data_IF_094586079899
#
_entry.id   IF_094586079899
#
_cell.length_a   1.000
_cell.length_b   1.000
_cell.length_c   1.000
_cell.angle_alpha   90.00
_cell.angle_beta   90.00
_cell.angle_gamma   90.00
#
_symmetry.space_group_name_H-M   'P 1'
#
loop_
_entity.id
_entity.type
_entity.pdbx_description
1 polymer ?
#
# COMPACT_ATOMS: atom_id res chain seq x y z
N UNK A 1 -18.92 -18.76 2.29
CA UNK A 1 -17.69 -18.44 1.81
C UNK A 1 -16.73 -17.33 2.05
N UNK A 2 -17.33 -16.25 2.66
CA UNK A 2 -17.00 -14.73 3.15
C UNK A 2 -16.91 -15.13 4.60
N UNK A 3 -15.48 -14.97 5.26
CA UNK A 3 -15.69 -14.47 6.56
C UNK A 3 -15.87 -13.51 7.54
N UNK A 4 -14.91 -12.44 6.68
CA UNK A 4 -15.60 -11.08 7.22
C UNK A 4 -14.93 -10.41 6.27
N UNK A 5 -15.95 -9.19 6.27
CA UNK A 5 -15.71 -7.90 5.06
C UNK A 5 -15.38 -6.86 5.54
N UNK A 6 -14.80 -5.93 4.88
CA UNK A 6 -14.90 -4.09 5.13
C UNK A 6 -14.58 -3.28 4.18
N UNK A 7 -14.92 -2.04 4.54
CA UNK A 7 -15.07 -0.78 3.52
C UNK A 7 -13.52 -0.43 3.47
N UNK A 8 -13.39 0.39 2.78
CA UNK A 8 -11.57 0.91 2.78
C UNK A 8 -12.31 2.34 1.59
N UNK A 9 -11.31 3.69 2.16
CA UNK A 9 -11.04 4.25 1.35
C UNK A 9 -10.01 4.87 1.18
N UNK A 10 -9.53 4.87 0.02
CA UNK A 10 -7.74 5.43 -0.18
C UNK A 10 -7.88 7.04 -1.07
N UNK A 11 -7.66 7.57 -0.57
CA UNK A 11 -6.55 8.32 -1.04
C UNK A 11 -5.32 9.21 -0.87
N UNK A 12 -4.81 10.32 -1.69
CA UNK A 12 -3.94 10.91 -1.81
C UNK A 12 -4.07 12.35 -0.58
N UNK A 13 -3.58 12.77 0.08
CA UNK A 13 -2.94 13.69 0.98
C UNK A 13 -1.85 14.53 1.39
N UNK A 14 -1.72 15.46 1.67
CA UNK A 14 -0.85 16.37 1.95
C UNK A 14 -0.71 16.22 3.82
N UNK A 15 0.57 15.63 3.96
CA UNK A 15 0.39 15.40 5.39
C UNK A 15 1.57 16.55 6.06
N UNK A 16 1.61 17.30 7.10
CA UNK A 16 2.26 18.01 7.89
C UNK A 16 2.98 17.90 9.17
N UNK A 17 3.20 17.86 9.55
CA UNK A 17 4.27 17.90 11.17
C UNK A 17 5.38 18.75 11.48
N UNK A 18 4.43 19.98 12.23
CA UNK A 18 5.81 21.30 12.25
C UNK A 18 6.10 21.74 11.01
N UNK A 19 7.03 21.86 10.45
CA UNK A 19 8.19 22.35 9.42
C UNK A 19 8.02 21.19 8.47
N UNK A 20 7.73 19.77 8.40
CA UNK A 20 7.89 18.91 7.56
C UNK A 20 6.67 18.18 7.20
N UNK A 21 7.09 18.23 5.36
CA UNK A 21 5.77 18.07 4.86
C UNK A 21 5.95 16.35 4.31
N UNK A 22 5.07 15.64 3.87
CA UNK A 22 5.24 14.42 3.30
C UNK A 22 3.97 14.54 2.71
N UNK A 23 3.81 13.44 1.19
CA UNK A 23 2.76 13.20 0.82
C UNK A 23 2.38 11.44 1.07
N UNK A 24 1.34 11.26 1.46
CA UNK A 24 0.61 10.36 2.18
C UNK A 24 -0.55 9.78 1.58
N UNK A 25 -0.79 8.89 1.80
CA UNK A 25 -2.25 8.16 1.48
C UNK A 25 -3.20 7.29 2.28
N UNK A 26 -4.07 8.15 2.54
CA UNK A 26 -4.85 8.12 3.83
C UNK A 26 -6.04 7.07 3.04
N UNK A 27 -5.58 5.90 4.43
CA UNK A 27 -6.56 5.07 4.29
C UNK A 27 -7.67 4.81 5.48
N UNK A 28 -8.92 4.92 5.26
CA UNK A 28 -9.80 5.35 6.12
C UNK A 28 -10.81 3.58 6.13
N UNK A 29 -10.69 3.23 7.34
CA UNK A 29 -10.77 1.36 7.74
C UNK A 29 -11.73 1.81 8.47
N UNK A 30 -12.56 0.51 8.11
CA UNK A 30 -13.93 0.22 9.43
C UNK A 30 -13.51 -0.34 10.76
N UNK A 31 -13.85 -0.41 11.86
CA UNK A 31 -13.60 -1.09 13.46
C UNK A 31 -13.26 -2.19 13.32
N UNK A 32 -13.83 -3.58 11.95
CA UNK A 32 -13.84 -4.83 11.92
C UNK A 32 -12.36 -4.86 11.36
N UNK A 33 -11.80 -3.65 10.86
CA UNK A 33 -10.31 -4.00 9.86
C UNK A 33 -9.40 -5.16 10.75
N UNK A 34 -9.04 -5.19 11.99
CA UNK A 34 -8.04 -5.68 12.87
C UNK A 34 -8.57 -7.38 12.70
N UNK A 35 -9.78 -7.83 12.53
CA UNK A 35 -10.47 -9.08 12.41
C UNK A 35 -10.15 -9.72 10.92
N UNK A 36 -10.29 -8.71 10.25
CA UNK A 36 -9.75 -8.95 8.64
C UNK A 36 -8.03 -9.14 8.40
N UNK A 37 -7.19 -8.19 9.07
CA UNK A 37 -5.40 -8.03 8.70
C UNK A 37 -5.26 -8.70 10.08
N UNK A 38 -5.00 -9.40 10.89
CA UNK A 38 -3.61 -9.74 12.05
C UNK A 38 -2.88 -8.79 12.00
N UNK A 39 -3.65 -7.38 12.18
CA UNK A 39 -2.29 -5.85 12.14
C UNK A 39 -2.10 -6.09 13.29
N UNK A 40 -2.38 -6.40 14.18
CA UNK A 40 -1.29 -6.37 15.43
C UNK A 40 -0.10 -7.23 15.86
N UNK A 41 0.13 -7.43 14.61
CA UNK A 41 1.73 -8.87 13.99
C UNK A 41 2.28 -7.73 13.53
N UNK A 42 1.90 -6.48 12.75
CA UNK A 42 2.21 -5.77 12.33
C UNK A 42 3.01 -3.75 13.01
N UNK A 43 2.22 -3.72 14.25
CA UNK A 43 2.32 -2.74 14.95
C UNK A 43 3.52 -2.98 15.76
N UNK A 44 4.26 -2.00 16.05
CA UNK A 44 5.15 -1.40 16.71
C UNK A 44 5.07 -0.18 17.51
N UNK A 45 5.30 -0.39 19.16
CA UNK A 45 5.38 0.72 19.84
C UNK A 45 4.29 0.15 21.06
N UNK A 46 3.99 1.64 21.82
CA UNK A 46 3.60 0.89 23.03
C UNK A 46 2.18 1.29 23.43
N UNK A 47 1.42 1.59 22.72
CA UNK A 47 -0.51 1.96 22.49
C UNK A 47 -0.72 0.91 22.12
N UNK A 48 -2.15 1.12 21.30
CA UNK A 48 -2.87 0.49 21.22
C UNK A 48 -3.77 0.65 19.99
N UNK A 49 -3.99 -0.47 18.86
CA UNK A 49 -4.71 0.51 17.36
C UNK A 49 -5.52 0.72 17.97
N UNK A 50 -5.76 1.98 17.70
CA UNK A 50 -6.83 2.98 18.03
C UNK A 50 -7.40 3.83 16.96
N UNK A 51 -8.11 4.29 16.20
CA UNK A 51 -8.58 4.85 15.06
C UNK A 51 -9.29 6.14 15.06
N UNK A 52 -10.28 5.60 16.43
CA UNK A 52 -10.97 7.11 16.35
C UNK A 52 -11.71 6.63 18.28
N UNK A 53 -11.42 7.94 19.06
CA UNK A 53 -12.61 7.89 20.32
C UNK A 53 -13.72 8.81 19.88
N UNK A 54 -14.22 9.46 21.25
CA UNK A 54 -15.19 10.26 21.05
C UNK A 54 -15.65 11.47 20.73
N UNK A 55 -13.78 11.79 20.66
CA UNK A 55 -13.62 12.91 20.71
C UNK A 55 -12.53 13.66 19.44
N UNK A 56 -11.32 12.36 19.49
CA UNK A 56 -10.00 12.59 18.64
C UNK A 56 -10.10 11.59 17.52
N UNK A 57 -9.75 11.40 16.43
CA UNK A 57 -9.57 11.16 15.72
C UNK A 57 -7.58 10.85 15.42
N UNK A 58 -7.11 9.06 15.13
CA UNK A 58 -6.08 8.55 15.04
C UNK A 58 -5.27 8.09 14.18
N UNK A 59 -4.23 8.85 13.66
CA UNK A 59 -3.82 8.09 12.44
C UNK A 59 -2.91 7.19 13.18
N UNK A 60 -2.52 5.66 12.33
CA UNK A 60 -1.22 5.05 12.48
C UNK A 60 -0.44 5.06 11.18
N UNK A 61 0.43 5.44 11.42
CA UNK A 61 1.76 6.00 10.45
C UNK A 61 2.62 4.67 10.16
N UNK A 62 2.69 4.62 8.83
CA UNK A 62 3.67 3.75 8.42
C UNK A 62 5.15 4.01 9.16
N UNK A 63 6.22 3.06 9.36
CA UNK A 63 7.23 3.61 9.97
C UNK A 63 8.34 4.38 9.63
N UNK A 64 8.67 4.02 8.13
CA UNK A 64 9.36 4.95 6.90
C UNK A 64 8.65 6.55 7.28
N UNK A 65 7.75 6.88 6.77
CA UNK A 65 6.26 8.21 7.24
C UNK A 65 6.96 8.60 8.52
N UNK A 66 7.51 8.28 9.92
CA UNK A 66 7.44 8.82 10.51
C UNK A 66 9.15 9.75 10.91
N UNK A 67 10.18 8.76 10.04
CA UNK A 67 11.22 8.62 9.28
C UNK A 67 11.20 10.64 8.69
N UNK A 68 10.68 10.34 7.55
CA UNK A 68 10.31 11.46 6.72
C UNK A 68 9.72 12.52 7.25
N UNK A 69 8.69 12.83 8.62
CA UNK A 69 8.03 13.50 8.91
C UNK A 69 9.25 14.44 10.26
N UNK A 70 9.88 13.49 10.64
CA UNK A 70 10.65 13.57 11.64
C UNK A 70 9.59 13.36 13.32
N UNK A 71 8.97 12.33 13.48
CA UNK A 71 8.17 12.42 14.20
C UNK A 71 8.57 11.07 14.84
N UNK A 72 8.35 11.22 16.50
CA UNK A 72 8.06 9.62 16.84
C UNK A 72 7.39 9.01 16.78
N UNK A 73 7.02 7.79 17.50
CA UNK A 73 6.31 6.62 17.51
C UNK A 73 5.15 7.43 17.73
N UNK A 74 5.42 8.20 19.30
CA UNK A 74 4.46 9.38 20.21
C UNK A 74 4.44 10.21 19.50
N UNK A 75 3.47 10.91 18.79
CA UNK A 75 3.28 12.31 18.23
C UNK A 75 2.54 13.05 19.22
N UNK A 76 3.35 14.67 19.82
CA UNK A 76 2.74 15.27 21.03
C UNK A 76 1.41 16.34 20.18
N UNK A 77 2.24 16.71 18.80
CA UNK A 77 1.29 18.04 18.71
C UNK A 77 0.32 17.58 17.04
N UNK A 78 -0.84 17.66 16.76
CA UNK A 78 -1.36 16.99 16.04
C UNK A 78 -0.91 16.47 14.54
N UNK A 79 -0.97 15.81 13.98
CA UNK A 79 -0.75 15.51 12.17
C UNK A 79 -1.57 16.33 11.66
N UNK A 80 -1.48 17.70 11.13
CA UNK A 80 -2.10 18.15 9.60
C UNK A 80 -1.97 17.43 8.73
N UNK A 81 -3.11 16.96 8.14
CA UNK A 81 -3.77 16.48 7.08
C UNK A 81 -4.34 17.67 5.92
N UNK A 82 -3.81 17.38 4.80
CA UNK A 82 -4.85 18.28 3.81
C UNK A 82 -4.90 17.85 2.72
N UNK A 83 -6.47 17.12 2.22
CA UNK A 83 -7.06 16.74 1.06
C UNK A 83 -7.80 18.10 -0.06
N UNK A 84 -7.22 17.43 -1.20
CA UNK A 84 -7.93 18.46 -2.08
C UNK A 84 -9.80 18.54 -2.07
N UNK A 85 -9.81 19.10 -2.14
CA UNK A 85 -11.31 19.37 -2.28
C UNK A 85 -12.32 18.61 -3.77
N UNK A 86 -13.13 18.16 -3.51
CA UNK A 86 -13.39 17.12 -4.94
C UNK A 86 -13.70 18.10 -6.00
N UNK A 87 -14.50 18.85 -5.68
CA UNK A 87 -15.39 19.76 -6.96
C UNK A 87 -14.93 21.07 -6.92
N UNK A 88 -13.91 21.29 -6.48
CA UNK A 88 -13.32 23.18 -6.52
C UNK A 88 -12.23 22.93 -6.97
N UNK A 89 -12.05 24.16 -8.58
CA UNK A 89 -10.37 24.11 -9.04
C UNK A 89 -9.78 24.41 -8.06
N UNK A 90 -9.02 24.49 -8.02
CA UNK A 90 -7.53 25.17 -7.44
C UNK A 90 -7.37 26.22 -7.97
N UNK A 91 -7.61 27.21 -7.06
CA UNK A 91 -7.30 29.10 -7.01
C UNK A 91 -6.24 29.12 -6.51
N UNK A 92 -5.21 29.59 -7.88
CA UNK A 92 -3.77 29.96 -7.54
C UNK A 92 -3.94 31.55 -6.75
N UNK A 93 -5.18 32.55 -6.51
CA UNK A 93 -4.99 33.83 -5.56
C UNK A 93 -5.68 33.27 -4.30
N UNK A 94 -6.26 31.84 -3.94
CA UNK A 94 -6.11 31.61 -2.20
C UNK A 94 -6.09 29.62 -2.11
N UNK A 95 -5.15 29.01 -2.57
CA UNK A 95 -4.80 28.28 -2.30
C UNK A 95 -5.44 27.50 -1.26
N UNK A 96 -5.66 27.62 -0.40
CA UNK A 96 -6.20 26.88 0.97
C UNK A 96 -7.79 26.64 1.17
N UNK A 97 -8.16 27.55 0.16
CA UNK A 97 -9.62 27.51 0.22
C UNK A 97 -10.01 26.13 -0.42
N UNK A 98 -8.68 25.70 -1.52
CA UNK A 98 -9.15 24.49 -2.38
C UNK A 98 -9.10 23.13 -1.76
N UNK A 99 -8.62 22.81 -0.36
CA UNK A 99 -8.07 22.35 0.89
C UNK A 99 -8.95 22.18 1.93
N UNK A 100 -9.44 20.68 1.54
CA UNK A 100 -9.70 20.27 3.09
C UNK A 100 -8.54 20.28 4.24
N UNK A 101 -8.78 20.61 5.48
CA UNK A 101 -7.75 20.64 6.18
C UNK A 101 -8.61 19.53 7.77
N UNK A 102 -7.61 18.78 8.50
CA UNK A 102 -8.21 17.90 9.22
C UNK A 102 -7.09 17.22 10.19
N UNK A 103 -6.88 16.97 11.36
CA UNK A 103 -6.19 16.66 12.26
C UNK A 103 -6.39 15.37 12.88
N UNK A 104 -4.78 14.50 12.95
CA UNK A 104 -5.09 12.83 13.14
C UNK A 104 -3.94 13.00 14.51
N UNK A 105 -4.06 12.04 15.82
CA UNK A 105 -3.38 12.37 17.00
C UNK A 105 -2.45 10.83 16.68
N UNK A 106 -1.85 10.39 17.51
CA UNK A 106 -0.91 9.58 17.99
C UNK A 106 -1.35 8.61 18.42
N UNK A 107 -1.93 7.29 18.07
CA UNK A 107 -2.21 6.34 19.08
C UNK A 107 -0.94 5.16 19.69
N UNK A 108 0.17 5.90 19.89
CA UNK A 108 1.31 5.50 19.97
C UNK A 108 1.92 4.18 19.59
N UNK A 109 1.51 3.63 18.20
CA UNK A 109 1.71 2.57 17.51
C UNK A 109 2.05 3.01 16.15
N UNK A 110 2.07 2.39 15.68
CA UNK A 110 3.15 2.59 13.98
C UNK A 110 3.00 1.08 13.27
N UNK A 111 2.82 0.84 12.05
CA UNK A 111 3.07 -0.32 11.46
C UNK A 111 4.07 -0.17 10.70
N UNK A 112 4.49 -1.91 10.54
CA UNK A 112 5.90 -2.03 9.40
C UNK A 112 5.49 -3.46 9.29
N UNK A 113 5.36 -3.12 7.87
CA UNK A 113 5.00 -4.42 6.91
C UNK A 113 5.96 -4.74 6.39
N UNK A 114 7.60 -4.41 6.51
CA UNK A 114 8.63 -4.20 5.61
C UNK A 114 8.63 -4.22 3.71
N UNK A 115 7.24 -3.24 3.31
CA UNK A 115 7.15 -2.93 1.80
C UNK A 115 7.64 -1.68 2.15
N UNK A 116 8.31 -0.93 0.78
CA UNK A 116 8.60 0.71 1.06
C UNK A 116 6.93 1.26 0.68
N UNK A 117 6.60 0.60 -0.44
CA UNK A 117 5.35 1.51 -0.89
C UNK A 117 4.21 1.60 0.75
N UNK A 118 4.16 0.65 1.49
CA UNK A 118 2.93 1.06 2.61
C UNK A 118 3.88 1.78 3.66
N UNK A 119 5.45 1.65 3.65
CA UNK A 119 5.54 1.59 5.12
C UNK A 119 6.08 3.01 4.76
N UNK A 120 6.38 3.64 3.92
CA UNK A 120 6.66 5.39 3.66
C UNK A 120 5.85 5.77 3.00
N UNK A 121 4.29 5.47 2.95
CA UNK A 121 3.43 6.36 2.16
C UNK A 121 2.20 6.53 3.09
N UNK A 122 1.73 5.09 3.77
CA UNK A 122 0.59 4.85 4.21
C UNK A 122 0.18 5.31 5.50
N UNK A 123 -1.02 5.78 6.01
CA UNK A 123 -1.76 6.30 7.21
C UNK A 123 -2.90 5.59 7.46
N UNK A 124 -3.19 4.66 8.29
CA UNK A 124 -4.42 4.18 8.85
C UNK A 124 -5.45 5.01 9.81
N UNK A 125 -6.69 5.24 9.26
CA UNK A 125 -7.26 6.46 10.21
C UNK A 125 -8.73 5.49 10.38
N UNK A 126 -9.81 6.29 10.71
CA UNK A 126 -11.02 5.85 10.55
C UNK A 126 -12.10 5.76 9.21
N UNK A 127 -13.21 4.86 8.90
CA UNK A 127 -13.43 4.97 7.91
C UNK A 127 -14.34 6.70 7.75
N UNK A 128 -15.00 7.19 8.88
CA UNK A 128 -15.41 8.47 8.67
C UNK A 128 -14.65 9.41 9.02
N UNK A 129 -13.59 9.54 9.35
CA UNK A 129 -12.07 10.95 9.33
C UNK A 129 -11.88 10.57 7.76
N UNK A 130 -12.03 9.68 7.31
CA UNK A 130 -11.53 9.82 5.14
C UNK A 130 -12.86 10.39 4.99
N UNK A 131 -13.60 9.65 5.28
CA UNK A 131 -15.11 10.30 4.63
C UNK A 131 -15.20 11.73 4.33
N UNK A 132 -14.91 12.05 5.72
CA UNK A 132 -15.02 13.74 6.39
C UNK A 132 -14.23 14.66 5.06
N UNK A 133 -12.71 13.85 5.22
CA UNK A 133 -11.68 15.02 4.28
C UNK A 133 -11.51 14.75 3.69
N UNK A 134 -12.36 14.09 2.67
CA UNK A 134 -12.51 13.78 1.38
C UNK A 134 -13.35 14.30 0.56
N UNK A 135 -14.44 14.54 1.86
CA UNK A 135 -15.64 15.08 0.94
C UNK A 135 -16.91 13.36 0.43
N UNK A 136 -16.55 12.75 0.54
CA UNK A 136 -17.47 11.16 0.66
C UNK A 136 -18.63 11.14 1.57
N UNK A 137 -19.43 10.61 0.80
CA UNK A 137 -20.85 10.50 1.82
C UNK A 137 -20.71 9.03 2.05
N UNK A 138 -21.05 7.98 1.20
CA UNK A 138 -21.17 6.61 1.31
C UNK A 138 -20.08 6.04 0.44
N UNK A 139 -19.30 6.49 -0.29
CA UNK A 139 -19.20 5.90 -1.25
C UNK A 139 -17.56 5.63 -0.47
N UNK A 140 -17.27 4.27 -1.04
CA UNK A 140 -15.75 3.63 -0.90
C UNK A 140 -14.92 3.53 -2.08
N UNK A 141 -13.54 2.93 -1.89
CA UNK A 141 -12.88 3.01 -2.92
C UNK A 141 -12.57 1.40 -3.36
N UNK A 142 -12.71 0.59 -2.18
CA UNK A 142 -12.78 -0.41 -2.27
C UNK A 142 -13.66 -1.31 -1.39
N UNK A 143 -14.11 -2.33 -1.30
CA UNK A 143 -14.88 -3.66 -0.27
C UNK A 143 -13.28 -4.86 -0.47
N UNK A 144 -13.33 -4.98 1.07
CA UNK A 144 -12.09 -6.37 0.82
C UNK A 144 -12.47 -7.12 2.02
N UNK A 145 -12.32 -8.52 1.00
CA UNK A 145 -12.87 -9.54 1.60
C UNK A 145 -11.80 -10.51 2.54
N UNK A 146 -12.59 -11.03 3.34
CA UNK A 146 -11.29 -12.07 3.72
C UNK A 146 -12.04 -13.44 3.76
N UNK A 147 -11.96 -14.37 2.85
CA UNK A 147 -11.87 -15.90 2.59
C UNK A 147 -12.19 -16.75 4.06
N UNK A 148 -12.85 -17.54 4.11
CA UNK A 148 -12.45 -19.01 4.99
C UNK A 148 -11.52 -19.85 4.50
N UNK A 149 -10.74 -20.40 5.65
CA UNK A 149 -9.37 -20.98 4.90
C UNK A 149 -9.45 -21.89 3.96
N UNK A 150 -10.57 -22.80 4.13
CA UNK A 150 -10.75 -23.84 2.51
C UNK A 150 -11.32 -23.42 1.66
N UNK A 151 -11.73 -21.89 1.43
CA UNK A 151 -12.45 -21.80 0.19
C UNK A 151 -11.34 -21.48 -1.05
N UNK A 152 -11.92 -21.87 -2.11
CA UNK A 152 -11.47 -21.63 -3.47
C UNK A 152 -11.15 -20.19 -3.88
N UNK A 153 -10.49 -19.20 -4.14
CA UNK A 153 -10.13 -18.10 -4.25
C UNK A 153 -10.77 -17.79 -5.13
N UNK A 154 -10.41 -18.58 -6.66
CA UNK A 154 -10.90 -18.55 -7.71
C UNK A 154 -12.20 -18.47 -8.44
N UNK A 155 -12.98 -19.77 -7.51
CA UNK A 155 -14.18 -19.73 -7.68
C UNK A 155 -15.17 -18.72 -7.02
N UNK A 156 -14.91 -18.28 -5.65
CA UNK A 156 -15.13 -17.05 -5.36
C UNK A 156 -15.09 -16.10 -6.26
N UNK A 157 -14.01 -15.66 -6.20
CA UNK A 157 -13.57 -14.00 -7.31
C UNK A 157 -14.61 -13.81 -8.59
N UNK A 158 -14.60 -15.77 -9.45
CA UNK A 158 -15.64 -15.39 -10.84
C UNK A 158 -16.93 -15.64 -10.55
N UNK A 159 -17.46 -16.27 -8.94
CA UNK A 159 -18.88 -15.99 -8.65
C UNK A 159 -18.81 -14.72 -8.28
N UNK A 160 -18.64 -13.54 -7.61
CA UNK A 160 -18.39 -12.40 -7.35
C UNK A 160 -18.72 -11.77 -8.68
N UNK A 161 -17.42 -11.72 -9.12
CA UNK A 161 -17.27 -10.65 -10.79
C UNK A 161 -18.88 -11.11 -11.61
N UNK A 162 -19.19 -12.32 -11.68
CA UNK A 162 -20.80 -12.46 -12.51
C UNK A 162 -21.80 -11.57 -11.93
N UNK A 163 -21.75 -11.75 -10.64
CA UNK A 163 -23.11 -11.05 -10.10
C UNK A 163 -22.55 -9.45 -9.83
N UNK A 164 -21.47 -8.71 -10.14
CA UNK A 164 -21.18 -7.37 -9.89
C UNK A 164 -21.69 -6.72 -11.50
N UNK A 165 -20.70 -7.73 -12.18
CA UNK A 165 -20.89 -7.66 -13.71
C UNK A 165 -19.32 -6.86 -13.94
N UNK A 166 -19.34 -5.81 -14.98
CA UNK A 166 -18.54 -5.74 -15.71
C UNK A 166 -18.26 -3.50 -15.09
N UNK A 167 -19.13 -3.22 -14.45
CA UNK A 167 -18.60 -2.14 -13.84
C UNK A 167 -17.90 -2.01 -12.53
N UNK A 168 -17.33 -3.57 -11.65
CA UNK A 168 -16.55 -3.55 -10.33
C UNK A 168 -15.35 -4.57 -11.02
N UNK A 169 -14.19 -4.32 -10.48
CA UNK A 169 -13.08 -5.07 -10.36
C UNK A 169 -12.98 -5.81 -9.50
N UNK A 170 -13.12 -7.25 -9.88
CA UNK A 170 -13.02 -7.83 -8.43
C UNK A 170 -11.68 -8.56 -8.55
N UNK A 171 -10.45 -8.38 -7.88
CA UNK A 171 -8.66 -8.70 -7.50
C UNK A 171 -8.61 -9.65 -6.54
N UNK A 172 -7.71 -10.67 -6.97
CA UNK A 172 -7.42 -12.04 -6.00
C UNK A 172 -6.59 -10.52 -5.47
N UNK A 173 -5.51 -11.10 -4.28
CA UNK A 173 -4.03 -11.19 -3.39
C UNK A 173 -2.92 -10.84 -4.43
N UNK A 174 -2.84 -11.62 -5.67
CA UNK A 174 -1.90 -11.38 -6.60
C UNK A 174 -1.81 -10.26 -7.34
N UNK A 175 -3.42 -10.42 -7.93
CA UNK A 175 -3.39 -8.99 -8.42
C UNK A 175 -3.87 -8.05 -8.50
N UNK A 176 -3.45 -7.53 -6.83
CA UNK A 176 -3.71 -6.36 -6.57
C UNK A 176 -2.24 -6.01 -6.74
N UNK A 177 -1.41 -6.91 -6.04
CA UNK A 177 -0.02 -6.52 -6.23
C UNK A 177 0.71 -6.94 -7.45
N UNK A 178 -0.14 -6.68 -8.59
CA UNK A 178 0.36 -7.09 -10.24
C UNK A 178 2.20 -6.47 -10.72
N UNK A 179 1.67 -5.57 -10.05
CA UNK A 179 3.46 -4.36 -10.34
C UNK A 179 4.09 -5.12 -9.79
N UNK A 180 4.53 -5.53 -8.64
CA UNK A 180 5.45 -6.63 -8.17
C UNK A 180 5.86 -7.86 -8.84
N UNK A 181 4.22 -8.54 -9.11
CA UNK A 181 5.06 -9.66 -9.80
C UNK A 181 5.40 -9.19 -11.62
N UNK A 182 4.95 -8.38 -11.86
CA UNK A 182 5.53 -8.23 -13.09
C UNK A 182 7.30 -7.86 -13.42
N UNK A 183 7.93 -7.14 -11.84
CA UNK A 183 8.85 -6.40 -11.69
C UNK A 183 9.75 -8.17 -11.47
N UNK A 184 9.21 -9.08 -10.88
CA UNK A 184 9.95 -10.36 -10.42
C UNK A 184 10.15 -11.08 -11.56
N UNK A 185 8.94 -10.94 -13.01
CA UNK A 185 9.00 -11.72 -14.24
C UNK A 185 10.54 -11.29 -15.83
N UNK A 186 10.22 -10.09 -15.21
CA UNK A 186 11.48 -9.27 -15.88
C UNK A 186 12.52 -9.15 -15.04
N UNK A 187 12.62 -9.47 -13.81
CA UNK A 187 13.95 -9.57 -13.19
C UNK A 187 14.19 -11.14 -13.58
N UNK A 188 13.60 -12.32 -13.81
CA UNK A 188 13.99 -13.78 -14.19
C UNK A 188 14.29 -13.32 -15.27
N UNK A 189 13.82 -12.37 -16.22
CA UNK A 189 13.94 -12.59 -17.71
C UNK A 189 15.56 -12.00 -17.83
N UNK A 190 15.32 -11.02 -17.35
CA UNK A 190 16.99 -10.54 -17.36
C UNK A 190 18.08 -11.26 -17.09
N UNK A 191 17.80 -11.93 -15.88
CA UNK A 191 18.66 -13.26 -15.14
C UNK A 191 18.72 -14.17 -16.10
N UNK A 192 17.94 -14.70 -17.22
CA UNK A 192 18.11 -16.06 -18.16
C UNK A 192 18.74 -15.54 -19.37
N UNK A 193 18.83 -14.50 -19.30
CA UNK A 193 19.24 -13.87 -20.26
C UNK A 193 20.95 -13.43 -20.73
N UNK A 194 21.31 -13.18 -19.41
CA UNK A 194 22.69 -13.10 -19.02
C UNK A 194 23.50 -14.25 -18.71
N UNK A 195 22.45 -15.67 -18.06
CA UNK A 195 22.77 -16.52 -17.84
C UNK A 195 23.40 -16.96 -19.49
N UNK A 196 22.59 -16.94 -20.41
CA UNK A 196 22.41 -17.85 -21.68
C UNK A 196 23.57 -17.06 -22.63
N UNK A 197 24.23 -15.61 -22.11
CA UNK A 197 25.42 -14.99 -22.92
C UNK A 197 26.20 -15.79 -21.98
N UNK A 198 26.23 -15.87 -20.78
CA UNK A 198 27.85 -16.73 -20.02
C UNK A 198 28.13 -18.03 -20.35
N UNK A 199 26.94 -18.34 -20.61
CA UNK A 199 26.63 -19.95 -21.27
C UNK A 199 27.42 -20.22 -22.75
N UNK A 200 27.32 -19.01 -23.75
CA UNK A 200 27.38 -18.82 -24.94
C UNK A 200 28.99 -18.70 -24.65
N UNK A 201 29.89 -17.28 -23.91
CA UNK A 201 30.94 -17.65 -23.60
C UNK A 201 31.73 -18.66 -23.35
N UNK A 202 31.23 -19.37 -22.57
CA UNK A 202 32.11 -20.86 -21.97
C UNK A 202 32.04 -21.44 -22.77
N UNK A 203 31.18 -21.83 -23.93
CA UNK A 203 30.62 -23.03 -24.97
C UNK A 203 31.79 -22.14 -26.09
N UNK A 204 32.53 -20.95 -26.52
CA UNK A 204 32.92 -20.48 -27.90
C UNK A 204 34.74 -20.60 -26.67
N UNK A 205 35.00 -20.48 -25.77
CA UNK A 205 36.16 -20.61 -24.67
C UNK A 205 36.62 -22.51 -24.84
N UNK A 206 35.56 -23.39 -25.05
CA UNK A 206 35.85 -24.47 -24.79
C UNK A 206 36.22 -25.12 -26.08
N UNK A 207 35.69 -24.40 -27.29
CA UNK A 207 35.72 -24.79 -28.61
C UNK A 207 37.16 -24.03 -29.32
N UNK A 208 37.39 -23.26 -29.07
CA UNK A 208 38.59 -22.46 -29.07
C UNK A 208 39.68 -23.09 -28.46
N UNK A 209 39.46 -23.64 -27.15
CA UNK A 209 40.69 -24.61 -26.52
C UNK A 209 40.57 -26.07 -27.29
N UNK A 210 39.27 -26.58 -27.59
CA UNK A 210 39.40 -27.85 -28.52
C UNK A 210 40.13 -27.70 -29.80
N UNK A 211 40.30 -26.93 -30.38
CA UNK A 211 40.40 -26.12 -31.85
C UNK A 211 42.15 -26.50 -31.33
N UNK A 212 42.65 -25.33 -30.49
CA UNK A 212 44.23 -25.52 -30.76
C UNK A 212 44.65 -27.00 -29.64
N UNK A 213 44.26 -27.46 -29.60
CA UNK A 213 44.70 -28.69 -29.12
C UNK A 213 44.65 -29.94 -29.92
N UNK A 214 43.62 -29.98 -31.12
CA UNK A 214 43.46 -30.52 -32.61
C UNK A 214 44.79 -30.16 -33.11
N UNK A 215 44.98 -28.78 -33.46
CA UNK A 215 46.22 -28.31 -34.29
C UNK A 215 47.66 -28.80 -33.52
N UNK A 216 48.05 -28.56 -32.43
CA UNK A 216 48.83 -29.30 -31.73
C UNK A 216 49.54 -30.78 -32.01
N UNK A 217 48.79 -31.45 -32.80
CA UNK A 217 48.55 -33.00 -32.59
C UNK A 217 48.93 -33.13 -34.13
N UNK A 218 48.80 -32.21 -34.99
CA UNK A 218 49.11 -32.58 -36.08
C UNK A 218 50.30 -32.34 -36.58
#
# INVERSE_FOLDING_TARGET
EIDVWTETLEDNAMVQYKDRQAMAVIKGVEDNFEQRTSIDSLLYGAGDFILHDSIVDYGVLGVELISELGTGLQFVDPLQVYAPKRNVRVNMANPSASFNRDYLFSPGVVFVVNQQKYDARYILTSLDFARNLFNYDTEVSAVELKLKSDTDVSAVQKKISRILGDDFVVLNRYEQQADVFRIMEIEKFISYLFLTFILAIACFNVIGSLSMLILDKR
#
